data_IF_744504905714
#
_entry.id   IF_744504905714
#
_cell.length_a   1.000
_cell.length_b   1.000
_cell.length_c   1.000
_cell.angle_alpha   90.00
_cell.angle_beta   90.00
_cell.angle_gamma   90.00
#
_symmetry.space_group_name_H-M   'P 1'
#
loop_
_entity.id
_entity.type
_entity.pdbx_description
1 polymer ?
#
# COMPACT_ATOMS: atom_id res chain seq x y z
N UNK A 1 2.53 -6.77 59.81
CA UNK A 1 2.02 -7.53 58.46
C UNK A 1 3.03 -6.51 56.93
N UNK A 2 4.05 -6.04 57.44
CA UNK A 2 5.22 -5.24 56.10
C UNK A 2 5.99 -5.55 55.91
N UNK A 3 6.22 -7.06 57.21
CA UNK A 3 7.64 -7.78 56.94
C UNK A 3 7.41 -8.66 55.59
N UNK A 4 6.66 -9.15 55.62
CA UNK A 4 6.23 -9.98 54.08
C UNK A 4 5.97 -9.28 52.56
N UNK A 5 5.60 -8.45 52.72
CA UNK A 5 5.46 -7.38 51.21
C UNK A 5 6.52 -7.29 50.79
N UNK A 6 7.96 -6.77 51.38
CA UNK A 6 9.47 -6.34 51.37
C UNK A 6 10.21 -7.73 50.31
N UNK A 7 9.48 -8.88 51.25
CA UNK A 7 10.08 -10.30 50.57
C UNK A 7 8.97 -10.51 49.13
N UNK A 8 8.19 -10.06 49.07
CA UNK A 8 7.46 -10.18 47.74
C UNK A 8 7.85 -9.58 46.53
N UNK A 9 8.02 -8.32 46.93
CA UNK A 9 8.34 -7.06 45.86
C UNK A 9 9.62 -7.56 45.56
N UNK A 10 10.30 -8.06 46.72
CA UNK A 10 12.07 -8.44 46.24
C UNK A 10 12.12 -9.91 45.25
N UNK A 11 11.43 -10.62 45.46
CA UNK A 11 11.39 -12.03 45.00
C UNK A 11 10.20 -12.12 43.55
N UNK A 12 9.65 -10.99 43.26
CA UNK A 12 8.97 -10.51 41.94
C UNK A 12 9.92 -9.36 41.00
N UNK A 13 11.02 -9.33 41.42
CA UNK A 13 12.14 -8.48 40.99
C UNK A 13 13.25 -9.30 40.32
N UNK A 14 13.41 -10.51 40.88
CA UNK A 14 14.54 -11.63 40.80
C UNK A 14 14.08 -12.51 39.85
N UNK A 15 12.78 -13.04 39.42
CA UNK A 15 11.90 -13.60 38.41
C UNK A 15 11.69 -12.59 37.61
N UNK A 16 12.10 -11.36 37.14
CA UNK A 16 12.38 -10.65 35.65
C UNK A 16 13.17 -10.48 35.20
N UNK A 17 14.74 -10.46 36.37
CA UNK A 17 16.38 -10.42 35.35
C UNK A 17 16.91 -11.53 35.32
N UNK A 18 15.92 -12.59 35.13
CA UNK A 18 16.00 -14.43 35.31
C UNK A 18 15.97 -14.61 33.55
N UNK A 19 15.34 -13.60 32.62
CA UNK A 19 15.44 -14.07 31.15
C UNK A 19 16.58 -13.08 30.32
N UNK A 20 18.01 -13.06 30.80
CA UNK A 20 19.31 -12.54 30.33
C UNK A 20 19.92 -13.53 30.51
N UNK A 21 19.99 -14.60 29.19
CA UNK A 21 21.51 -15.16 28.91
C UNK A 21 21.25 -16.14 28.00
N UNK A 22 21.75 -15.37 26.57
CA UNK A 22 22.39 -15.83 25.43
C UNK A 22 21.97 -17.40 25.74
N UNK A 23 21.41 -17.62 24.04
CA UNK A 23 21.33 -19.22 23.57
C UNK A 23 22.58 -19.09 22.77
N UNK A 24 23.81 -20.15 22.46
CA UNK A 24 24.85 -20.00 21.37
C UNK A 24 24.12 -20.21 20.30
N UNK A 25 24.87 -19.56 19.15
CA UNK A 25 24.63 -20.59 17.98
C UNK A 25 24.32 -21.54 18.04
N UNK A 26 23.20 -22.21 17.53
CA UNK A 26 23.52 -23.72 16.89
C UNK A 26 23.67 -23.40 14.93
N UNK A 27 24.98 -23.90 15.08
CA UNK A 27 25.61 -24.63 13.87
C UNK A 27 24.18 -25.29 13.08
N UNK A 28 23.98 -25.25 11.67
CA UNK A 28 23.47 -25.54 10.64
C UNK A 28 22.50 -26.90 11.42
N UNK A 29 21.18 -27.06 11.32
CA UNK A 29 20.48 -28.02 10.56
C UNK A 29 18.94 -27.24 10.25
N UNK A 30 18.52 -27.55 9.31
CA UNK A 30 17.22 -27.18 8.57
C UNK A 30 16.14 -27.16 9.43
N UNK A 31 15.73 -25.98 9.57
CA UNK A 31 13.92 -25.76 10.40
C UNK A 31 13.02 -25.19 9.74
N UNK A 32 12.85 -26.39 8.74
CA UNK A 32 11.19 -25.63 8.06
C UNK A 32 10.71 -25.84 9.76
N UNK A 33 10.51 -24.47 9.91
CA UNK A 33 9.28 -24.06 10.50
C UNK A 33 8.30 -24.24 9.61
N UNK A 34 7.55 -25.06 9.44
CA UNK A 34 5.67 -24.95 9.37
C UNK A 34 5.18 -24.38 10.51
N UNK A 35 5.28 -22.14 10.08
CA UNK A 35 4.33 -22.00 10.40
C UNK A 35 3.01 -22.19 10.04
N UNK A 36 1.79 -22.48 10.64
CA UNK A 36 0.30 -22.55 10.00
C UNK A 36 0.19 -21.41 8.94
N UNK A 37 0.55 -21.90 7.41
CA UNK A 37 0.30 -20.86 6.40
C UNK A 37 -1.18 -20.29 6.13
N UNK A 38 -2.19 -20.51 7.19
CA UNK A 38 -3.29 -20.48 7.21
C UNK A 38 -3.54 -18.70 6.71
N UNK A 39 -4.30 -18.19 6.04
CA UNK A 39 -4.36 -16.52 6.15
C UNK A 39 -5.72 -16.86 7.95
N UNK A 40 -5.63 -15.14 7.77
CA UNK A 40 -6.17 -14.98 9.37
C UNK A 40 -7.40 -14.28 8.15
N UNK A 41 -8.69 -14.10 9.18
CA UNK A 41 -10.14 -13.46 9.39
C UNK A 41 -10.20 -12.15 8.11
N UNK A 42 -9.50 -11.72 8.24
CA UNK A 42 -8.85 -10.34 7.80
C UNK A 42 -8.46 -10.31 6.51
N UNK A 43 -7.32 -11.30 6.68
CA UNK A 43 -6.53 -11.22 4.66
C UNK A 43 -7.33 -11.89 4.36
N UNK A 44 -8.42 -13.33 4.74
CA UNK A 44 -8.97 -13.94 3.55
C UNK A 44 -10.13 -12.70 3.26
N UNK A 45 -10.75 -12.04 3.91
CA UNK A 45 -11.63 -10.69 3.98
C UNK A 45 -10.79 -9.75 2.16
N UNK A 46 -9.81 -9.60 2.44
CA UNK A 46 -8.96 -8.54 1.54
C UNK A 46 -8.83 -9.32 0.43
N UNK A 47 -8.55 -10.65 0.50
CA UNK A 47 -7.99 -11.59 -0.81
C UNK A 47 -9.26 -11.91 -1.92
N UNK A 48 -10.29 -12.07 -0.92
CA UNK A 48 -11.96 -12.02 -1.64
C UNK A 48 -12.19 -10.78 -2.24
N UNK A 49 -11.72 -9.78 -1.94
CA UNK A 49 -12.55 -8.22 -2.25
C UNK A 49 -11.69 -7.77 -3.52
N UNK A 50 -10.40 -7.82 -3.47
CA UNK A 50 -9.36 -8.06 -4.48
C UNK A 50 -9.83 -9.18 -5.56
N UNK A 51 -9.71 -10.32 -5.26
CA UNK A 51 -10.50 -11.33 -6.10
C UNK A 51 -11.93 -11.01 -6.93
N UNK A 52 -13.16 -10.45 -6.11
CA UNK A 52 -14.19 -9.79 -6.58
C UNK A 52 -13.90 -8.90 -8.01
N UNK A 53 -13.41 -7.96 -7.41
CA UNK A 53 -13.03 -7.07 -8.52
C UNK A 53 -12.31 -7.19 -9.73
N UNK A 54 -10.97 -8.30 -9.82
CA UNK A 54 -10.62 -8.75 -10.66
C UNK A 54 -11.61 -9.91 -11.23
N UNK A 55 -12.21 -10.70 -11.14
CA UNK A 55 -13.35 -11.45 -11.78
C UNK A 55 -13.95 -10.89 -12.26
N UNK A 56 -14.42 -9.23 -11.79
CA UNK A 56 -15.70 -8.74 -12.68
C UNK A 56 -15.00 -8.29 -13.50
N UNK A 57 -13.95 -7.63 -14.27
CA UNK A 57 -13.57 -7.14 -15.18
C UNK A 57 -13.19 -8.46 -15.85
N UNK A 58 -12.56 -9.74 -15.70
CA UNK A 58 -12.12 -10.59 -16.72
C UNK A 58 -13.65 -10.74 -16.87
N UNK A 59 -14.51 -11.32 -16.04
CA UNK A 59 -15.86 -11.19 -16.81
C UNK A 59 -16.67 -10.10 -17.76
N UNK A 60 -16.32 -9.06 -17.61
CA UNK A 60 -16.52 -8.37 -18.49
C UNK A 60 -16.05 -7.92 -20.21
N UNK A 61 -14.35 -8.12 -19.86
CA UNK A 61 -13.44 -8.81 -21.25
C UNK A 61 -14.08 -10.06 -21.78
N UNK A 62 -14.29 -11.26 -21.23
CA UNK A 62 -15.37 -12.44 -21.65
C UNK A 62 -17.04 -12.13 -22.39
N UNK A 63 -17.31 -11.16 -21.71
CA UNK A 63 -18.55 -10.86 -22.08
C UNK A 63 -18.43 -10.01 -23.98
N UNK A 64 -17.31 -8.95 -23.92
CA UNK A 64 -17.10 -7.81 -24.71
C UNK A 64 -16.70 -9.26 -25.87
N UNK A 65 -16.07 -10.02 -25.52
CA UNK A 65 -15.18 -11.20 -27.12
C UNK A 65 -16.63 -11.76 -27.17
N UNK A 66 -17.48 -11.89 -26.71
CA UNK A 66 -18.78 -12.28 -27.33
C UNK A 66 -19.52 -12.00 -28.01
N UNK A 67 -19.82 -10.96 -27.41
CA UNK A 67 -21.14 -9.73 -27.65
C UNK A 67 -20.49 -8.65 -28.80
N UNK A 68 -19.24 -8.36 -28.44
CA UNK A 68 -19.12 -7.03 -29.37
C UNK A 68 -18.24 -7.67 -30.38
N UNK A 69 -19.07 -7.39 -31.67
CA UNK A 69 -18.64 -8.02 -33.25
C UNK A 69 -17.50 -6.95 -33.68
N UNK A 70 -17.60 -5.84 -33.21
CA UNK A 70 -16.41 -4.72 -33.70
C UNK A 70 -15.46 -4.47 -32.52
N UNK A 71 -14.81 -5.14 -32.16
CA UNK A 71 -13.75 -5.43 -31.16
C UNK A 71 -12.32 -4.72 -32.45
N UNK A 72 -11.63 -4.27 -32.06
CA UNK A 72 -10.28 -4.65 -33.00
C UNK A 72 -9.87 -5.63 -32.75
N UNK A 73 -8.55 -5.65 -33.39
CA UNK A 73 -7.67 -6.79 -33.43
C UNK A 73 -6.99 -7.07 -32.61
N UNK A 74 -6.78 -5.86 -32.06
CA UNK A 74 -5.77 -5.63 -30.75
C UNK A 74 -6.32 -5.92 -29.20
N UNK A 75 -7.39 -5.30 -29.38
CA UNK A 75 -8.21 -5.37 -27.88
C UNK A 75 -8.72 -7.12 -28.09
N UNK A 76 -9.22 -7.50 -29.05
CA UNK A 76 -9.33 -9.13 -28.77
C UNK A 76 -8.46 -9.72 -28.55
N UNK A 77 -7.14 -9.71 -29.18
CA UNK A 77 -6.18 -10.27 -28.44
C UNK A 77 -5.62 -10.05 -26.95
N UNK A 78 -5.79 -8.84 -26.70
CA UNK A 78 -5.79 -8.70 -24.96
C UNK A 78 -6.63 -9.25 -24.27
N UNK A 79 -8.22 -9.18 -23.95
CA UNK A 79 -9.05 -9.71 -23.54
C UNK A 79 -8.77 -11.56 -24.07
N UNK A 80 -8.86 -11.96 -24.93
CA UNK A 80 -8.39 -13.60 -25.25
C UNK A 80 -7.12 -13.92 -24.05
N UNK A 81 -6.03 -13.50 -23.85
CA UNK A 81 -4.96 -13.67 -23.12
C UNK A 81 -5.44 -13.27 -21.81
N UNK A 82 -6.28 -12.39 -21.21
CA UNK A 82 -6.11 -11.81 -19.77
C UNK A 82 -7.17 -13.42 -19.79
N UNK A 83 -8.38 -13.44 -20.03
CA UNK A 83 -9.14 -14.25 -20.15
C UNK A 83 -8.65 -15.75 -20.01
N UNK A 84 -7.48 -16.01 -20.79
CA UNK A 84 -6.91 -17.49 -20.91
C UNK A 84 -6.10 -17.60 -19.50
N UNK A 85 -5.06 -16.37 -19.09
CA UNK A 85 -4.14 -16.74 -17.97
C UNK A 85 -5.03 -16.39 -16.97
N UNK A 86 -5.52 -15.09 -16.77
CA UNK A 86 -6.34 -15.43 -15.39
C UNK A 86 -6.78 -16.49 -14.29
N UNK A 87 -7.65 -17.44 -15.08
CA UNK A 87 -8.06 -18.88 -13.96
C UNK A 87 -6.42 -19.34 -13.49
N UNK A 88 -5.39 -19.58 -14.72
CA UNK A 88 -4.22 -20.27 -13.42
C UNK A 88 -3.71 -19.73 -12.66
N UNK A 89 -3.51 -18.24 -12.90
CA UNK A 89 -2.71 -17.41 -12.36
C UNK A 89 -3.84 -17.22 -10.66
N UNK A 90 -4.85 -17.37 -10.78
CA UNK A 90 -5.94 -17.41 -9.54
C UNK A 90 -6.14 -18.68 -8.86
N UNK A 91 -6.01 -19.97 -9.71
CA UNK A 91 -5.32 -21.32 -8.90
C UNK A 91 -3.97 -21.31 -8.28
N UNK A 92 -2.84 -20.57 -8.86
CA UNK A 92 -1.91 -21.09 -8.33
C UNK A 92 -1.84 -20.05 -7.14
N UNK A 93 -2.55 -19.07 -7.14
CA UNK A 93 -2.11 -18.20 -5.61
C UNK A 93 -2.85 -18.44 -4.88
N UNK A 94 -4.28 -19.28 -5.24
CA UNK A 94 -5.02 -20.15 -4.26
C UNK A 94 -4.05 -21.40 -3.60
N UNK A 95 -3.06 -21.93 -3.79
CA UNK A 95 -1.98 -22.88 -3.48
C UNK A 95 -0.75 -22.10 -2.73
N UNK A 96 -0.83 -20.64 -2.77
CA UNK A 96 0.24 -20.09 -1.97
C UNK A 96 -0.15 -19.12 -1.04
N UNK A 97 -0.46 -19.98 0.13
CA UNK A 97 -1.00 -18.78 1.63
C UNK A 97 -0.19 -17.57 1.44
N UNK A 98 1.41 -17.66 1.48
CA UNK A 98 2.04 -16.63 1.98
C UNK A 98 2.01 -15.38 0.98
N UNK A 99 1.99 -15.44 -0.37
CA UNK A 99 1.90 -14.69 -1.18
C UNK A 99 0.40 -14.12 -1.55
N UNK A 100 -0.69 -14.84 -0.94
CA UNK A 100 -1.51 -14.23 -0.17
C UNK A 100 -1.40 -13.41 0.64
N UNK A 101 -1.14 -13.75 1.95
CA UNK A 101 -0.70 -12.68 2.90
C UNK A 101 0.10 -11.60 2.47
N UNK A 102 0.98 -11.11 1.65
CA UNK A 102 1.68 -10.52 1.11
C UNK A 102 0.95 -9.44 0.12
N UNK A 103 -0.16 -10.25 -0.76
CA UNK A 103 -0.89 -9.39 -1.39
C UNK A 103 -2.39 -8.82 -0.45
N UNK A 104 -2.75 -9.31 0.97
CA UNK A 104 -3.52 -8.97 1.52
C UNK A 104 -2.82 -7.89 2.04
N UNK A 105 -1.78 -7.48 3.23
CA UNK A 105 -1.31 -6.98 3.39
C UNK A 105 -1.03 -5.63 2.46
N UNK A 106 0.01 -5.60 1.26
CA UNK A 106 -0.52 -4.81 0.12
C UNK A 106 -1.77 -4.12 -0.08
N UNK A 107 -3.03 -4.85 -0.22
CA UNK A 107 -3.92 -4.48 -0.68
C UNK A 107 -4.70 -3.72 0.78
N UNK A 108 -4.34 -3.53 1.81
CA UNK A 108 -4.75 -3.62 3.26
C UNK A 108 -5.07 -2.18 2.75
N UNK A 109 -4.59 -1.07 2.47
CA UNK A 109 -4.68 0.17 2.41
C UNK A 109 -5.63 0.66 1.23
N UNK A 110 -6.11 0.29 0.21
CA UNK A 110 -7.26 0.22 -0.45
C UNK A 110 -8.48 -0.14 -0.46
N UNK A 111 -8.13 -1.47 0.46
CA UNK A 111 -9.33 -2.25 1.30
C UNK A 111 -9.46 -0.84 2.25
N UNK A 112 -8.87 -0.43 3.41
CA UNK A 112 -9.34 0.69 4.86
C UNK A 112 -10.36 1.57 3.58
N UNK A 113 -9.30 1.91 3.04
CA UNK A 113 -10.19 3.34 2.17
C UNK A 113 -11.44 2.99 1.92
N UNK A 114 -11.76 1.58 1.29
CA UNK A 114 -13.10 1.46 0.41
C UNK A 114 -14.12 1.10 1.93
N UNK A 115 -13.55 0.98 3.02
CA UNK A 115 -14.49 0.54 3.84
C UNK A 115 -15.06 1.45 4.70
N UNK A 116 -14.01 2.66 4.35
CA UNK A 116 -15.09 3.84 5.30
C UNK A 116 -15.61 4.23 3.96
N UNK A 117 -15.15 4.53 2.77
CA UNK A 117 -16.59 4.89 1.88
C UNK A 117 -18.03 4.34 2.29
N UNK A 118 -17.81 2.86 2.13
CA UNK A 118 -19.06 2.07 2.54
C UNK A 118 -19.72 2.58 3.81
N UNK A 119 -18.56 3.04 4.97
CA UNK A 119 -19.49 3.49 6.34
C UNK A 119 -20.27 4.52 6.20
N UNK A 120 -19.65 5.27 5.49
CA UNK A 120 -20.19 6.59 4.67
C UNK A 120 -21.60 6.61 4.13
N UNK A 121 -21.46 5.91 2.91
CA UNK A 121 -22.14 5.68 1.87
C UNK A 121 -22.97 4.63 1.31
N UNK A 122 -22.65 3.68 1.60
CA UNK A 122 -23.40 2.42 1.34
C UNK A 122 -22.97 1.16 2.83
N UNK A 123 -23.35 1.85 3.52
CA UNK A 123 -23.44 0.79 5.24
C UNK A 123 -23.68 -0.45 4.98
N UNK A 124 -25.05 -0.65 4.48
CA UNK A 124 -25.73 -2.44 3.90
C UNK A 124 -24.75 -2.90 3.11
N UNK A 125 -23.53 -2.50 2.50
CA UNK A 125 -22.97 -3.58 1.76
C UNK A 125 -21.56 -3.97 2.55
N UNK A 126 -21.39 -4.51 1.93
CA UNK A 126 -19.41 -5.24 2.31
C UNK A 126 -18.59 -4.40 1.25
N UNK A 127 -17.32 -4.61 1.88
CA UNK A 127 -16.69 -4.10 0.47
C UNK A 127 -16.41 -4.59 -0.51
N UNK A 128 -16.42 -6.34 -0.35
CA UNK A 128 -16.72 -6.76 -1.96
C UNK A 128 -17.47 -6.62 -2.96
N UNK A 129 -18.79 -6.21 -2.10
CA UNK A 129 -20.31 -6.07 -2.99
C UNK A 129 -20.08 -4.54 -3.34
N UNK A 130 -19.18 -3.55 -2.68
CA UNK A 130 -18.94 -2.56 -2.62
C UNK A 130 -17.51 -2.05 -4.09
N UNK A 131 -16.87 -2.83 -4.25
CA UNK A 131 -15.96 -2.97 -5.60
C UNK A 131 -16.19 -3.47 -6.54
N UNK A 132 -17.10 -4.75 -6.57
CA UNK A 132 -18.15 -5.15 -7.98
C UNK A 132 -19.19 -4.24 -8.07
N UNK A 133 -19.75 -3.30 -7.25
CA UNK A 133 -20.91 -2.46 -7.98
C UNK A 133 -20.29 -0.97 -8.78
N UNK A 134 -19.06 -0.99 -7.84
CA UNK A 134 -18.22 0.22 -8.63
C UNK A 134 -17.92 -0.13 -9.67
N UNK A 135 -17.10 -1.41 -10.02
CA UNK A 135 -16.80 -1.79 -11.42
C UNK A 135 -18.01 -1.85 -12.38
N UNK A 136 -19.13 -2.59 -12.27
CA UNK A 136 -20.29 -3.02 -12.82
C UNK A 136 -20.83 -1.36 -13.37
N UNK A 137 -20.62 -0.23 -12.80
CA UNK A 137 -20.84 1.06 -12.90
C UNK A 137 -20.01 1.61 -13.95
N UNK A 138 -18.86 1.36 -13.48
CA UNK A 138 -17.48 2.09 -14.42
C UNK A 138 -17.77 1.39 -16.45
N UNK A 139 -18.32 -0.54 -16.08
CA UNK A 139 -18.25 -0.82 -17.44
C UNK A 139 -19.32 -0.61 -18.15
N UNK A 140 -20.61 -0.17 -17.14
CA UNK A 140 -22.06 -0.27 -18.02
C UNK A 140 -22.33 1.51 -18.68
N UNK A 141 -21.59 2.08 -18.32
CA UNK A 141 -21.75 3.54 -18.29
C UNK A 141 -23.17 4.52 -18.28
N UNK A 142 -23.37 5.02 -16.90
CA UNK A 142 -24.56 5.98 -16.51
C UNK A 142 -26.07 5.67 -16.88
N UNK A 143 -26.04 4.22 -18.15
CA UNK A 143 -27.55 4.29 -18.10
C UNK A 143 -28.16 2.79 -17.17
N UNK A 144 -27.84 2.45 -16.08
CA UNK A 144 -27.79 1.60 -15.01
C UNK A 144 -28.26 2.42 -13.74
N UNK A 145 -29.52 2.20 -13.88
CA UNK A 145 -30.55 2.85 -12.40
C UNK A 145 -30.25 2.35 -11.38
N UNK A 146 -29.20 1.87 -10.91
CA UNK A 146 -28.77 1.47 -9.79
C UNK A 146 -27.32 2.29 -9.49
N UNK A 147 -26.55 2.53 -10.83
CA UNK A 147 -25.55 3.58 -10.37
C UNK A 147 -25.94 4.93 -9.74
N UNK A 148 -27.08 5.04 -10.48
CA UNK A 148 -27.91 6.61 -9.94
C UNK A 148 -28.23 6.67 -8.79
N UNK A 149 -28.71 5.50 -7.94
CA UNK A 149 -28.98 5.34 -6.33
C UNK A 149 -28.31 6.59 -5.51
N UNK A 150 -28.71 7.25 -4.59
CA UNK A 150 -27.78 8.38 -3.55
C UNK A 150 -26.92 7.24 -2.73
N UNK A 151 -27.58 5.98 -2.76
CA UNK A 151 -26.59 5.00 -1.92
C UNK A 151 -25.06 4.57 -2.23
N UNK A 152 -24.66 5.46 -3.74
CA UNK A 152 -23.94 5.07 -4.04
C UNK A 152 -22.64 6.33 -3.80
N UNK A 153 -21.22 5.60 -3.47
CA UNK A 153 -20.15 6.26 -2.93
C UNK A 153 -19.65 7.61 -3.73
N UNK A 154 -20.43 7.35 -5.17
CA UNK A 154 -19.99 8.44 -6.15
C UNK A 154 -21.17 9.80 -6.32
N UNK A 155 -21.43 10.16 -5.31
CA UNK A 155 -22.82 11.11 -5.58
C UNK A 155 -21.65 12.81 -5.43
N UNK A 156 -20.75 12.37 -4.28
CA UNK A 156 -20.01 13.79 -4.54
C UNK A 156 -19.28 14.49 -5.77
N UNK A 157 -19.47 15.78 -5.91
CA UNK A 157 -18.86 16.37 -6.96
C UNK A 157 -17.01 16.25 -7.08
N UNK A 158 -16.77 16.12 -6.07
CA UNK A 158 -15.31 15.98 -6.10
C UNK A 158 -14.76 14.29 -6.36
N UNK A 159 -15.74 13.78 -7.09
CA UNK A 159 -15.34 12.14 -7.06
C UNK A 159 -15.79 12.11 -8.15
N UNK A 160 -16.04 12.64 -9.38
CA UNK A 160 -16.67 12.48 -10.91
C UNK A 160 -16.28 11.89 -11.77
N UNK A 161 -14.71 11.25 -10.95
CA UNK A 161 -13.83 9.91 -11.75
C UNK A 161 -13.54 9.07 -11.03
N UNK A 162 -13.85 8.95 -10.04
CA UNK A 162 -13.81 7.59 -9.14
C UNK A 162 -14.09 6.19 -9.68
N UNK A 163 -15.54 6.18 -9.98
CA UNK A 163 -15.78 4.97 -10.96
C UNK A 163 -14.76 5.21 -11.72
N UNK A 164 -14.10 5.64 -13.01
CA UNK A 164 -13.02 5.63 -14.08
C UNK A 164 -11.71 4.73 -13.18
N UNK A 165 -11.19 6.06 -12.60
CA UNK A 165 -10.00 5.90 -12.11
C UNK A 165 -9.91 4.21 -11.28
N UNK A 166 -10.81 3.71 -10.12
CA UNK A 166 -11.18 2.74 -10.12
C UNK A 166 -11.25 1.21 -10.95
N UNK A 167 -12.04 1.72 -12.30
CA UNK A 167 -11.88 0.80 -12.93
C UNK A 167 -10.85 0.77 -14.10
N UNK A 168 -9.84 1.85 -13.67
CA UNK A 168 -8.35 1.76 -14.22
C UNK A 168 -7.50 0.91 -13.01
N UNK A 169 -7.25 1.01 -12.12
CA UNK A 169 -6.92 0.24 -10.72
C UNK A 169 -6.96 -0.99 -10.81
N UNK A 170 -7.78 -1.63 -11.22
CA UNK A 170 -8.13 -3.16 -11.66
C UNK A 170 -7.59 -3.40 -12.65
N UNK A 171 -8.30 -2.78 -14.35
CA UNK A 171 -7.81 -3.03 -15.36
C UNK A 171 -6.09 -3.61 -15.69
N UNK A 172 -5.46 -2.40 -14.85
CA UNK A 172 -4.06 -2.14 -14.93
C UNK A 172 -3.30 -3.66 -14.69
N UNK A 173 -3.80 -4.15 -13.63
CA UNK A 173 -3.43 -5.79 -13.19
C UNK A 173 -3.27 -6.62 -14.20
N UNK A 174 -4.71 -6.73 -14.54
CA UNK A 174 -4.61 -7.63 -16.00
C UNK A 174 -3.86 -6.98 -16.82
N UNK A 175 -3.76 -5.74 -17.84
CA UNK A 175 -2.83 -5.22 -18.96
C UNK A 175 -1.44 -5.79 -18.44
N UNK A 176 -1.04 -5.83 -16.99
CA UNK A 176 0.55 -6.48 -16.78
C UNK A 176 0.00 -8.01 -16.92
N UNK A 177 -0.65 -8.61 -16.10
CA UNK A 177 -1.36 -10.20 -16.79
C UNK A 177 -0.18 -10.64 -18.17
N UNK A 178 -1.22 -9.61 -19.03
CA UNK A 178 -0.58 -9.61 -20.90
C UNK A 178 0.90 -9.83 -21.23
N UNK A 179 1.34 -9.61 -20.48
CA UNK A 179 2.72 -9.01 -20.84
C UNK A 179 3.67 -9.78 -20.08
N UNK A 180 3.30 -10.17 -19.44
CA UNK A 180 4.29 -11.45 -18.23
C UNK A 180 4.06 -13.15 -18.66
N UNK A 181 4.85 -14.23 -18.41
CA UNK A 181 5.23 -15.28 -18.69
C UNK A 181 5.10 -16.17 -17.58
N UNK A 182 5.12 -16.00 -16.42
CA UNK A 182 4.98 -16.78 -15.28
C UNK A 182 4.08 -16.05 -14.42
N UNK A 183 3.42 -16.92 -13.06
CA UNK A 183 2.84 -16.70 -11.75
C UNK A 183 3.30 -15.57 -11.38
N UNK A 184 4.92 -15.33 -10.95
CA UNK A 184 5.38 -14.98 -10.34
C UNK A 184 5.56 -13.69 -10.83
N UNK A 185 6.01 -13.39 -12.04
CA UNK A 185 5.97 -12.43 -12.40
C UNK A 185 4.31 -11.43 -12.80
N UNK A 186 3.36 -11.94 -12.77
CA UNK A 186 2.02 -11.47 -12.34
C UNK A 186 1.77 -10.83 -11.18
N UNK A 187 2.10 -11.57 -10.12
CA UNK A 187 2.28 -11.43 -8.84
C UNK A 187 2.66 -10.25 -8.32
N UNK A 188 4.40 -10.27 -9.01
CA UNK A 188 5.29 -9.18 -8.42
C UNK A 188 4.06 -7.80 -9.31
N UNK A 189 3.54 -7.86 -10.48
CA UNK A 189 3.22 -6.94 -10.67
C UNK A 189 1.41 -6.60 -10.23
N UNK A 190 1.36 -6.94 -9.50
CA UNK A 190 -0.20 -6.79 -8.53
C UNK A 190 0.49 -6.04 -7.07
N UNK A 191 1.63 -6.14 -6.56
CA UNK A 191 2.42 -5.14 -5.62
C UNK A 191 1.87 -4.03 -5.70
N UNK A 192 1.26 -2.98 -4.56
CA UNK A 192 1.13 -2.17 -4.74
C UNK A 192 2.10 -0.86 -4.73
N UNK A 193 3.14 -1.43 -4.09
CA UNK A 193 4.83 -0.28 -4.46
C UNK A 193 5.02 -0.79 -5.73
N UNK A 194 5.49 0.42 -6.46
CA UNK A 194 5.03 1.39 -6.00
C UNK A 194 4.24 2.00 -7.24
N UNK A 195 2.61 1.59 -7.16
CA UNK A 195 1.60 1.79 -7.60
C UNK A 195 1.15 3.24 -7.81
N UNK A 196 1.78 4.18 -8.98
CA UNK A 196 1.40 5.46 -8.87
C UNK A 196 -0.51 5.86 -8.87
N UNK A 197 -1.13 4.75 -9.58
CA UNK A 197 -2.85 4.68 -9.25
C UNK A 197 -3.37 4.64 -7.95
N UNK A 198 -2.52 4.21 -6.72
CA UNK A 198 -2.90 4.64 -5.58
C UNK A 198 -3.55 5.76 -5.52
N UNK A 199 -2.37 6.68 -5.78
CA UNK A 199 -2.62 8.31 -5.14
C UNK A 199 -3.72 8.61 -6.24
N UNK A 200 -4.00 8.10 -7.85
CA UNK A 200 -5.33 8.68 -8.38
C UNK A 200 -6.72 8.18 -7.63
N UNK A 201 -6.55 6.96 -7.09
CA UNK A 201 -7.43 5.99 -6.42
C UNK A 201 -7.91 6.66 -4.68
N UNK A 202 -6.98 6.67 -4.21
CA UNK A 202 -7.09 7.72 -2.51
C UNK A 202 -7.36 9.15 -2.39
N UNK A 203 -6.76 9.73 -3.44
CA UNK A 203 -6.19 10.91 -3.31
C UNK A 203 -5.38 11.22 -2.32
N UNK A 204 -6.46 12.56 -1.30
CA UNK A 204 -5.46 13.79 -0.40
C UNK A 204 -5.50 13.56 0.68
N UNK A 205 -5.75 12.02 0.92
CA UNK A 205 -6.00 11.52 2.34
C UNK A 205 -4.29 10.39 2.50
N UNK A 206 -4.01 11.36 1.64
CA UNK A 206 -2.07 11.49 2.15
C UNK A 206 -1.87 10.89 3.93
N UNK A 207 -2.60 11.97 4.77
CA UNK A 207 -2.68 11.57 5.81
C UNK A 207 -2.45 10.10 6.75
N UNK A 208 -3.69 9.23 5.95
CA UNK A 208 -3.41 7.57 6.24
C UNK A 208 -2.44 6.91 5.45
N UNK A 209 -1.60 7.30 4.95
CA UNK A 209 -0.53 6.42 4.79
C UNK A 209 0.27 7.25 5.46
N UNK A 210 0.64 8.31 5.94
CA UNK A 210 1.53 9.33 6.70
C UNK A 210 1.56 8.57 8.13
N UNK A 211 0.13 8.76 8.50
CA UNK A 211 -0.38 7.99 9.82
C UNK A 211 0.09 6.78 10.14
N UNK A 212 0.29 5.45 8.94
CA UNK A 212 0.32 4.47 8.86
C UNK A 212 2.05 4.36 9.07
N UNK A 213 2.62 5.14 8.07
CA UNK A 213 4.18 5.08 7.98
C UNK A 213 4.75 6.13 9.88
N UNK A 214 3.98 6.95 10.01
CA UNK A 214 4.83 7.25 11.76
C UNK A 214 4.17 6.54 12.91
N UNK A 215 3.66 5.51 12.14
CA UNK A 215 3.79 4.42 13.86
C UNK A 215 4.54 3.76 13.89
N UNK A 216 5.73 3.23 12.94
CA UNK A 216 6.58 2.68 12.53
C UNK A 216 8.36 3.96 12.81
N UNK A 217 7.76 4.94 12.87
CA UNK A 217 8.73 5.43 13.33
C UNK A 217 9.03 5.81 15.12
N UNK A 218 10.40 6.24 15.09
CA UNK A 218 10.91 6.60 16.11
C UNK A 218 10.87 8.27 16.02
N UNK A 219 11.27 8.93 17.67
CA UNK A 219 10.97 10.41 17.20
C UNK A 219 11.62 11.32 16.89
N UNK A 220 12.98 10.80 16.08
CA UNK A 220 13.61 11.24 15.47
C UNK A 220 13.37 11.65 14.42
N UNK A 221 13.18 9.92 14.05
CA UNK A 221 12.54 10.08 12.42
C UNK A 221 10.81 10.76 11.91
N UNK A 222 10.02 11.05 13.41
CA UNK A 222 9.09 11.19 13.27
C UNK A 222 9.14 13.27 12.85
N UNK A 223 10.17 13.65 13.81
CA UNK A 223 10.57 14.93 12.69
C UNK A 223 10.72 14.98 11.67
N UNK A 224 12.18 14.24 11.36
CA UNK A 224 12.42 14.29 9.94
C UNK A 224 11.22 14.32 9.02
N UNK A 225 10.14 13.54 8.86
CA UNK A 225 9.05 13.55 8.49
C UNK A 225 7.94 14.39 8.10
N UNK A 226 8.05 15.41 9.42
CA UNK A 226 7.36 16.88 9.43
C UNK A 226 8.09 17.78 8.66
N UNK A 227 9.60 18.00 8.86
CA UNK A 227 10.51 18.71 8.06
C UNK A 227 10.40 18.09 6.44
N UNK A 228 10.35 17.30 6.58
CA UNK A 228 10.50 16.59 4.82
C UNK A 228 9.10 17.37 4.00
N UNK A 229 7.76 16.96 4.63
CA UNK A 229 6.80 17.68 4.43
C UNK A 229 6.36 18.84 4.56
N UNK A 230 7.14 19.62 5.22
CA UNK A 230 6.75 21.07 5.44
C UNK A 230 8.19 21.23 3.83
N UNK A 231 9.00 20.53 3.41
CA UNK A 231 9.93 20.88 2.33
C UNK A 231 9.22 20.80 1.78
N UNK A 232 8.35 19.77 0.68
CA UNK A 232 7.48 19.09 0.05
C UNK A 232 5.97 20.02 -0.61
N UNK A 233 5.99 21.08 -1.67
CA UNK A 233 4.93 21.58 -1.53
C UNK A 233 4.12 20.77 -2.52
N UNK A 234 4.32 19.82 -3.02
CA UNK A 234 3.91 18.49 -3.79
C UNK A 234 3.36 17.10 -3.12
N UNK A 235 1.86 17.50 -3.29
CA UNK A 235 1.50 16.20 -2.36
C UNK A 235 1.79 14.83 -2.70
N UNK A 236 1.43 14.60 -3.98
CA UNK A 236 2.07 13.01 -4.70
C UNK A 236 3.74 13.35 -4.61
N UNK A 237 4.28 13.92 -4.37
CA UNK A 237 6.16 13.24 -4.28
C UNK A 237 6.03 12.91 -3.08
N UNK A 238 5.11 13.54 -1.85
CA UNK A 238 5.40 12.95 -0.51
C UNK A 238 4.64 11.60 -0.12
N UNK A 239 3.77 11.72 -0.93
CA UNK A 239 3.13 10.19 -1.35
C UNK A 239 3.97 9.34 -1.91
N UNK A 240 4.50 9.51 -3.02
CA UNK A 240 5.11 8.60 -3.30
C UNK A 240 6.51 8.13 -2.26
N UNK A 241 7.15 9.13 -1.66
CA UNK A 241 8.02 8.84 -0.41
C UNK A 241 7.30 8.02 0.56
N UNK A 242 6.56 8.23 1.04
CA UNK A 242 5.60 6.99 2.31
C UNK A 242 5.31 5.75 1.42
N UNK A 243 5.57 5.56 0.22
CA UNK A 243 5.02 3.80 -0.15
C UNK A 243 6.31 3.67 -0.17
N UNK A 244 7.48 3.38 -0.35
CA UNK A 244 8.95 3.17 -0.26
C UNK A 244 9.06 1.93 0.69
N UNK A 245 10.04 1.25 0.74
CA UNK A 245 10.50 0.48 1.17
C UNK A 245 11.04 1.19 2.35
N UNK A 246 10.14 0.80 3.95
CA UNK A 246 10.11 1.29 5.48
C UNK A 246 11.55 1.49 5.86
N UNK A 247 12.72 0.55 5.35
CA UNK A 247 14.28 0.96 5.74
C UNK A 247 14.93 1.63 5.54
N UNK A 248 14.52 1.99 3.98
CA UNK A 248 14.67 3.23 3.31
C UNK A 248 14.20 4.44 3.67
N UNK A 249 12.88 4.58 3.61
CA UNK A 249 11.96 5.74 4.49
C UNK A 249 13.07 6.18 5.79
N UNK A 250 12.98 5.16 6.96
CA UNK A 250 13.97 5.15 8.41
C UNK A 250 14.93 5.94 7.97
N UNK A 251 15.48 5.35 7.35
CA UNK A 251 17.61 5.34 6.68
C UNK A 251 17.19 7.39 6.41
N UNK A 252 16.28 7.48 5.58
CA UNK A 252 16.50 9.43 4.54
C UNK A 252 16.11 9.99 5.76
N UNK A 253 15.10 9.38 7.03
CA UNK A 253 13.79 10.72 7.40
C UNK A 253 15.21 10.91 8.72
N UNK A 254 16.04 9.52 9.15
CA UNK A 254 17.47 9.69 10.51
C UNK A 254 18.32 11.00 9.98
N UNK A 255 18.60 10.80 8.29
CA UNK A 255 19.46 11.36 7.97
C UNK A 255 19.17 12.79 7.54
N UNK A 256 17.51 13.55 7.26
CA UNK A 256 17.09 14.70 7.34
C UNK A 256 17.47 15.11 9.05
N UNK A 257 16.63 14.44 9.75
CA UNK A 257 16.64 14.69 11.33
C UNK A 257 18.31 15.27 11.66
N UNK A 258 19.08 14.72 11.09
CA UNK A 258 20.54 15.01 11.80
C UNK A 258 21.33 16.27 11.03
N UNK A 259 20.71 16.25 9.42
CA UNK A 259 20.90 17.38 8.65
C UNK A 259 20.25 18.64 9.41
N UNK A 260 19.20 18.42 9.95
CA UNK A 260 18.17 19.37 10.68
C UNK A 260 18.55 19.81 11.95
N UNK A 261 19.43 19.17 12.64
CA UNK A 261 19.82 19.26 14.05
C UNK A 261 20.92 19.42 14.02
N UNK A 262 21.90 19.45 12.85
CA UNK A 262 23.44 19.67 12.47
C UNK A 262 23.46 21.58 12.56
N UNK A 263 24.23 22.19 13.87
CA UNK A 263 24.38 23.37 13.88
C UNK A 263 23.58 24.01 14.25
N UNK A 264 22.13 23.58 14.54
CA UNK A 264 20.70 23.94 15.04
C UNK A 264 20.09 24.88 13.77
N UNK A 265 19.89 24.30 12.54
CA UNK A 265 19.14 24.70 11.77
C UNK A 265 18.16 25.37 11.60
N UNK A 266 17.45 25.06 12.77
CA UNK A 266 16.39 25.44 13.55
C UNK A 266 16.17 26.95 13.72
N UNK A 267 17.35 27.09 14.58
CA UNK A 267 17.51 28.87 14.51
C UNK A 267 17.91 30.21 13.17
N UNK A 268 18.51 29.36 12.21
CA UNK A 268 18.88 29.64 10.90
C UNK A 268 17.65 29.37 9.96
N UNK A 269 17.01 30.58 9.61
CA UNK A 269 15.85 30.96 8.81
C UNK A 269 16.65 30.16 7.12
N UNK A 270 17.30 30.94 7.50
CA UNK A 270 17.92 30.89 5.41
C UNK A 270 18.86 29.47 5.27
N UNK A 271 19.10 28.82 6.47
CA UNK A 271 19.87 27.58 6.31
C UNK A 271 18.69 26.54 6.51
N UNK A 272 17.71 26.43 7.06
CA UNK A 272 16.38 25.91 6.93
C UNK A 272 15.97 25.57 5.45
N UNK A 273 15.95 26.72 5.07
CA UNK A 273 15.14 27.29 3.59
C UNK A 273 16.23 26.15 2.88
N UNK A 274 17.78 26.73 2.75
CA UNK A 274 18.49 25.72 2.12
C UNK A 274 18.50 24.47 2.09
N UNK A 275 18.41 23.76 3.21
CA UNK A 275 18.04 22.16 3.38
C UNK A 275 16.93 21.91 2.74
N UNK A 276 16.03 22.63 2.72
CA UNK A 276 14.37 22.31 2.22
C UNK A 276 14.45 22.17 0.97
N UNK A 277 15.22 23.17 0.03
CA UNK A 277 15.69 22.77 -1.38
C UNK A 277 16.23 21.86 -2.22
N UNK A 278 17.23 21.87 -1.47
CA UNK A 278 18.24 20.73 -1.02
C UNK A 278 17.46 19.34 -1.38
N UNK A 279 16.59 19.05 -0.58
CA UNK A 279 15.83 18.08 -0.24
C UNK A 279 14.72 18.18 -1.66
N UNK A 280 13.82 19.21 -1.55
CA UNK A 280 13.19 18.98 -2.51
C UNK A 280 13.80 19.03 -4.43
N UNK A 281 15.10 19.23 -4.53
CA UNK A 281 15.56 19.24 -5.90
C UNK A 281 15.96 17.98 -5.98
N UNK A 282 16.34 17.34 -4.87
CA UNK A 282 16.61 15.73 -5.00
C UNK A 282 15.12 14.88 -5.52
N UNK A 283 14.34 14.89 -4.95
CA UNK A 283 13.27 14.29 -4.91
C UNK A 283 12.45 14.75 -6.27
N UNK A 284 12.95 15.87 -6.62
CA UNK A 284 12.54 16.32 -8.55
C UNK A 284 13.10 15.28 -9.76
N UNK A 285 14.49 15.01 -8.97
CA UNK A 285 15.47 14.73 -9.75
C UNK A 285 15.75 13.28 -10.07
N UNK A 286 15.09 12.22 -9.39
CA UNK A 286 15.46 11.27 -8.88
C UNK A 286 14.05 9.77 -9.35
N UNK A 287 14.71 8.98 -9.44
CA UNK A 287 13.60 7.73 -9.32
C UNK A 287 13.77 6.78 -8.26
N UNK A 288 12.88 5.59 -8.26
CA UNK A 288 13.04 5.60 -6.51
C UNK A 288 14.55 4.64 -6.16
N UNK A 289 15.23 3.97 -7.49
CA UNK A 289 16.46 3.65 -7.15
C UNK A 289 17.65 4.08 -6.28
N UNK A 290 17.66 5.58 -6.93
CA UNK A 290 18.21 6.24 -6.25
C UNK A 290 18.43 6.59 -4.85
N UNK A 291 17.77 6.06 -4.25
CA UNK A 291 17.13 6.91 -2.71
C UNK A 291 18.52 6.46 -2.13
N UNK A 292 19.00 5.75 -1.92
CA UNK A 292 20.70 5.36 -1.52
C UNK A 292 21.86 6.41 -1.59
N UNK A 293 21.36 7.29 -2.40
CA UNK A 293 22.39 8.36 -3.13
C UNK A 293 21.98 9.69 -2.05
N UNK A 294 20.63 9.25 -1.29
CA UNK A 294 20.19 10.86 -0.66
C UNK A 294 20.59 11.16 0.19
N UNK A 295 21.79 10.11 0.97
CA UNK A 295 22.71 10.86 2.46
C UNK A 295 23.79 11.68 1.65
N UNK A 296 24.27 11.49 0.52
CA UNK A 296 25.45 12.30 -0.11
C UNK A 296 24.94 13.31 -0.58
N UNK A 297 23.65 13.14 -1.27
CA UNK A 297 23.63 14.49 -2.30
C UNK A 297 22.65 15.70 -1.08
N UNK A 298 21.88 15.11 -0.51
CA UNK A 298 20.98 16.14 0.82
C UNK A 298 21.79 16.58 1.57
N UNK A 299 22.98 16.79 1.27
CA UNK A 299 24.01 17.29 2.47
C UNK A 299 23.17 19.05 3.23
N UNK A 300 23.13 19.21 4.34
CA UNK A 300 22.81 20.39 4.74
C UNK A 300 24.36 21.13 4.51
N UNK A 301 24.03 22.61 4.76
CA UNK A 301 25.42 23.73 4.38
C UNK A 301 25.17 24.81 5.76
N UNK A 302 24.17 23.94 6.56
CA UNK A 302 24.63 23.64 7.66
C UNK A 302 25.62 22.99 8.33
#
# INVERSE_FOLDING_TARGET
MNKYIYCLILCSMLLLYSCGDKNPMPNGNNLTNGFNTTLSADEKLKINALKGGLDTIVKACQNQLIDNSNLSTLEKNQYQKIVTKYPDFIEWLSNNPDKQKELANDFTIVYEFLNEKRIQQASNLTNEQLIINTLNCAIQSQNNSKCNDNNYVYSDKENAFFEEVFYNFFNRFLIYMNNTKTNEEIFESMKLKPYQGIYDLIGIEITKYEDKVRKTLNHNQKKGLNFLKEAFVNKTIFYNFLILNENKIKAVLNHIYNEFEKEKCSVNIIKESTLKYSIKRYFYLIDENKLDEFQEKAKSSC
#
